data_IF_694031350990
#
_entry.id   IF_694031350990
#
_cell.length_a   1.000
_cell.length_b   1.000
_cell.length_c   1.000
_cell.angle_alpha   90.00
_cell.angle_beta   90.00
_cell.angle_gamma   90.00
#
_symmetry.space_group_name_H-M   'P 1'
#
loop_
_entity.id
_entity.type
_entity.pdbx_description
1 polymer ?
#
# COMPACT_ATOMS: atom_id res chain seq x y z
N UNK A 1 -13.82 -9.04 -14.55
CA UNK A 1 -12.13 -8.94 -14.52
C UNK A 1 -11.77 -9.23 -13.04
N UNK A 2 -11.37 -10.34 -12.59
CA UNK A 2 -11.15 -10.80 -11.51
C UNK A 2 -9.46 -9.75 -11.74
N UNK A 3 -9.05 -9.17 -10.54
CA UNK A 3 -8.00 -8.64 -10.12
C UNK A 3 -7.33 -10.31 -9.46
N UNK A 4 -6.75 -11.30 -10.07
CA UNK A 4 -6.15 -12.22 -9.44
C UNK A 4 -4.80 -11.26 -8.98
N UNK A 5 -5.23 -11.54 -7.39
CA UNK A 5 -4.26 -11.08 -6.26
C UNK A 5 -2.78 -11.41 -6.82
N UNK A 6 -1.43 -11.53 -7.14
CA UNK A 6 -0.70 -12.30 -7.48
C UNK A 6 -0.20 -13.07 -6.74
N UNK A 7 -0.90 -14.83 -6.09
CA UNK A 7 0.12 -15.56 -5.33
C UNK A 7 -0.13 -14.79 -3.96
N UNK A 8 -0.52 -13.80 -3.21
CA UNK A 8 -0.32 -13.85 -1.65
C UNK A 8 -0.85 -14.49 -1.05
N UNK A 9 -2.18 -15.51 -1.25
CA UNK A 9 -2.81 -16.20 -0.74
C UNK A 9 -1.71 -17.35 0.44
N UNK A 10 -0.73 -17.65 0.10
CA UNK A 10 0.50 -18.35 0.35
C UNK A 10 1.80 -18.10 0.84
N UNK A 11 1.88 -16.39 0.59
CA UNK A 11 3.53 -15.49 0.88
C UNK A 11 2.91 -14.71 1.54
N UNK A 12 2.98 -14.55 2.75
CA UNK A 12 2.57 -12.91 3.61
C UNK A 12 3.59 -12.07 3.44
N UNK A 13 4.92 -12.52 3.55
CA UNK A 13 5.97 -11.84 3.18
C UNK A 13 6.52 -11.10 2.03
N UNK A 14 5.59 -11.66 1.13
CA UNK A 14 5.69 -11.10 -0.19
C UNK A 14 4.78 -9.40 -0.45
N UNK A 15 3.74 -10.08 0.68
CA UNK A 15 3.05 -8.40 0.55
C UNK A 15 3.99 -7.26 1.00
N UNK A 16 4.26 -7.49 2.09
CA UNK A 16 5.38 -6.92 2.97
C UNK A 16 6.80 -6.49 1.37
N UNK A 17 7.04 -7.18 1.00
CA UNK A 17 7.95 -6.83 -0.29
C UNK A 17 7.47 -5.96 -1.16
N UNK A 18 6.28 -6.08 -1.81
CA UNK A 18 5.55 -5.34 -2.86
C UNK A 18 5.06 -4.16 -1.92
N UNK A 19 4.36 -4.03 -0.74
CA UNK A 19 4.26 -2.20 -0.41
C UNK A 19 5.77 -2.14 -0.45
N UNK A 20 6.49 -2.32 0.11
CA UNK A 20 8.14 -1.73 0.31
C UNK A 20 8.46 -1.34 -1.26
N UNK A 21 8.22 -2.32 -1.99
CA UNK A 21 8.75 -1.60 -3.71
C UNK A 21 7.55 -0.41 -4.23
N UNK A 22 6.16 -0.49 -3.60
CA UNK A 22 5.57 0.43 -4.25
C UNK A 22 5.55 1.55 -3.50
N UNK A 23 6.05 1.84 -2.51
CA UNK A 23 6.59 2.98 -0.85
C UNK A 23 7.69 3.60 -1.91
N UNK A 24 8.78 2.61 -2.58
CA UNK A 24 9.87 3.47 -3.20
C UNK A 24 9.81 4.02 -4.06
N UNK A 25 8.59 3.17 -5.23
CA UNK A 25 8.37 3.52 -6.84
C UNK A 25 7.42 4.98 -6.36
N UNK A 26 6.79 5.07 -5.53
CA UNK A 26 6.05 6.32 -5.53
C UNK A 26 6.96 7.43 -4.65
N UNK A 27 7.59 7.70 -3.72
CA UNK A 27 8.94 8.08 -3.35
C UNK A 27 9.69 8.88 -4.86
N UNK A 28 9.86 8.21 -5.95
CA UNK A 28 10.91 8.72 -7.14
C UNK A 28 9.79 9.21 -8.07
N UNK A 29 8.53 9.11 -7.95
CA UNK A 29 7.32 9.47 -9.10
C UNK A 29 6.30 10.17 -8.92
N UNK A 30 6.05 9.90 -7.45
CA UNK A 30 5.26 11.59 -7.04
C UNK A 30 3.49 10.91 -7.66
N UNK A 31 3.61 9.39 -8.12
CA UNK A 31 1.96 9.07 -8.93
C UNK A 31 1.01 8.76 -7.64
N UNK A 32 -0.29 9.52 -7.67
CA UNK A 32 -1.31 8.98 -6.74
C UNK A 32 -1.84 7.63 -7.21
N UNK A 33 -1.49 6.79 -8.37
CA UNK A 33 -2.24 5.60 -8.12
C UNK A 33 -1.25 4.59 -7.83
N UNK A 34 -0.14 5.17 -7.01
CA UNK A 34 0.43 4.25 -6.36
C UNK A 34 0.07 4.38 -5.04
N UNK A 35 0.09 5.33 -4.70
CA UNK A 35 -0.32 5.59 -3.27
C UNK A 35 -1.78 4.87 -2.83
N UNK A 36 -2.45 4.89 -4.00
CA UNK A 36 -3.84 3.85 -3.59
C UNK A 36 -3.27 2.57 -3.65
N UNK A 37 -2.33 1.81 -4.58
CA UNK A 37 -1.98 0.48 -4.39
C UNK A 37 -1.12 0.24 -2.94
N UNK A 38 -0.46 1.42 -2.21
CA UNK A 38 0.36 1.35 -0.77
C UNK A 38 -0.85 0.91 -0.01
N UNK A 39 -1.68 1.79 -0.26
CA UNK A 39 -2.86 1.29 0.59
C UNK A 39 -3.37 -0.08 0.69
N UNK A 40 -3.71 -0.81 -0.51
CA UNK A 40 -4.37 -1.85 -0.59
C UNK A 40 -3.18 -3.29 -0.24
N UNK A 41 -2.02 -2.65 -0.43
CA UNK A 41 -1.03 -3.91 0.10
C UNK A 41 -1.25 -3.59 1.64
N UNK A 42 -0.91 -2.49 2.58
CA UNK A 42 -1.12 -2.39 3.83
C UNK A 42 -2.35 -2.64 4.12
N UNK A 43 -3.29 -2.72 3.60
CA UNK A 43 -4.78 -3.39 4.11
C UNK A 43 -4.52 -4.59 4.40
N UNK A 44 -3.98 -5.22 3.59
CA UNK A 44 -4.03 -6.64 3.19
C UNK A 44 -2.96 -7.44 4.34
N UNK A 45 -1.53 -6.41 4.68
CA UNK A 45 -0.93 -6.96 5.40
C UNK A 45 -1.53 -6.66 6.90
N UNK A 46 -2.22 -5.68 7.08
CA UNK A 46 -2.59 -5.80 8.40
C UNK A 46 -3.79 -6.48 8.85
N UNK A 47 -4.77 -6.92 8.02
CA UNK A 47 -5.37 -8.35 8.38
C UNK A 47 -5.24 -9.73 7.81
N UNK A 48 -3.81 -9.42 7.83
CA UNK A 48 -3.56 -10.91 7.81
C UNK A 48 -2.97 -11.54 9.00
N UNK A 49 -3.25 -12.85 9.53
CA UNK A 49 -3.30 -13.39 10.91
C UNK A 49 -2.01 -14.02 10.84
N UNK A 50 -1.62 -14.06 9.89
CA UNK A 50 -0.16 -15.55 9.78
C UNK A 50 0.94 -14.60 10.00
N UNK A 51 1.00 -13.39 9.90
CA UNK A 51 2.17 -12.64 10.40
C UNK A 51 1.87 -11.70 11.65
N UNK A 52 3.20 -11.66 12.33
CA UNK A 52 3.58 -10.73 13.72
C UNK A 52 2.59 -9.67 14.09
N UNK A 53 1.79 -9.96 14.73
CA UNK A 53 0.73 -8.63 15.59
C UNK A 53 1.43 -7.36 15.48
N UNK A 54 2.68 -7.08 15.54
CA UNK A 54 3.32 -5.82 15.61
C UNK A 54 3.37 -5.47 13.72
N UNK A 55 3.67 -6.87 12.98
CA UNK A 55 3.65 -6.08 11.47
C UNK A 55 2.16 -5.81 11.27
N UNK A 56 1.19 -6.57 11.58
CA UNK A 56 -0.31 -6.02 11.57
C UNK A 56 -0.52 -4.56 12.19
N UNK A 57 0.00 -4.07 13.26
CA UNK A 57 -0.49 -2.73 13.99
C UNK A 57 0.35 -1.95 13.41
N UNK A 58 1.85 -2.34 12.78
CA UNK A 58 2.47 -1.34 11.96
C UNK A 58 1.84 -1.23 10.49
N UNK A 59 1.52 -1.94 9.72
CA UNK A 59 0.91 -1.31 8.58
C UNK A 59 -0.81 -0.98 8.78
N UNK A 60 -1.45 -1.03 9.65
CA UNK A 60 -2.75 -0.27 10.62
C UNK A 60 -2.13 1.29 10.88
N UNK A 61 -1.26 1.11 11.55
CA UNK A 61 -1.16 2.75 12.06
C UNK A 61 -0.69 3.75 10.49
N UNK A 62 0.70 3.30 9.74
CA UNK A 62 0.20 4.03 8.58
C UNK A 62 -0.47 4.24 7.12
N UNK A 63 -1.51 3.37 7.06
CA UNK A 63 -2.86 3.56 6.22
C UNK A 63 -3.51 5.20 6.36
N UNK A 64 -3.45 5.62 7.36
CA UNK A 64 -3.70 6.89 7.24
C UNK A 64 -3.07 7.95 6.73
N UNK A 65 -1.59 7.73 6.79
CA UNK A 65 -0.76 8.62 6.17
C UNK A 65 -0.80 8.32 5.03
N UNK A 66 -0.93 7.40 4.14
CA UNK A 66 -0.79 7.25 2.80
C UNK A 66 -2.58 7.22 2.18
N UNK A 67 -3.35 7.48 3.03
CA UNK A 67 -4.74 8.08 2.27
C UNK A 67 -4.79 9.16 2.25
N UNK A 68 -4.26 10.16 2.93
CA UNK A 68 -3.83 11.39 2.74
C UNK A 68 -2.88 11.26 1.69
N UNK A 69 -1.76 10.85 1.26
CA UNK A 69 -0.86 11.51 -0.06
C UNK A 69 -1.77 10.97 -1.14
N UNK A 70 -2.69 10.07 -1.06
CA UNK A 70 -3.56 9.34 -2.64
C UNK A 70 -4.75 10.46 -2.46
N UNK A 71 -5.34 11.17 -1.35
CA UNK A 71 -6.08 12.02 -2.24
C UNK A 71 -5.70 13.61 -2.53
N UNK A 72 -4.55 14.04 -1.87
CA UNK A 72 -3.76 15.15 -1.82
C UNK A 72 -3.05 15.24 -3.67
N UNK A 73 -3.02 13.77 -3.73
CA UNK A 73 -2.20 13.62 -5.13
C UNK A 73 -3.33 13.45 -6.21
N UNK A 74 -4.60 13.50 -5.81
CA UNK A 74 -5.99 13.34 -6.87
C UNK A 74 -5.74 14.68 -7.02
N UNK A 75 -6.01 15.48 -6.10
CA UNK A 75 -6.63 17.36 -5.48
C UNK A 75 -5.39 17.81 -6.56
N UNK A 76 -3.96 17.61 -6.93
CA UNK A 76 -3.30 18.29 -7.53
C UNK A 76 -3.10 18.20 -8.82
N UNK A 77 -4.23 18.03 -9.63
CA UNK A 77 -4.03 17.74 -11.13
C UNK A 77 -3.96 19.21 -11.87
N UNK A 78 -3.89 20.30 -11.10
CA UNK A 78 -4.04 21.26 -11.83
C UNK A 78 -2.88 22.04 -10.70
N UNK A 79 -1.94 22.55 -11.18
CA UNK A 79 -0.77 23.93 -11.79
C UNK A 79 0.57 23.93 -12.32
N UNK A 80 0.76 24.40 -12.77
CA UNK A 80 2.31 24.84 -14.01
C UNK A 80 3.33 24.02 -13.93
#
# INVERSE_FOLDING_TARGET
MSADLPGYTHQPELALVAALELVTRYSSTGNPRLAEAVVGQLRAIAGDTRLPAAVQRCAASIVGDWLQMAVGASAGGTTH
#
